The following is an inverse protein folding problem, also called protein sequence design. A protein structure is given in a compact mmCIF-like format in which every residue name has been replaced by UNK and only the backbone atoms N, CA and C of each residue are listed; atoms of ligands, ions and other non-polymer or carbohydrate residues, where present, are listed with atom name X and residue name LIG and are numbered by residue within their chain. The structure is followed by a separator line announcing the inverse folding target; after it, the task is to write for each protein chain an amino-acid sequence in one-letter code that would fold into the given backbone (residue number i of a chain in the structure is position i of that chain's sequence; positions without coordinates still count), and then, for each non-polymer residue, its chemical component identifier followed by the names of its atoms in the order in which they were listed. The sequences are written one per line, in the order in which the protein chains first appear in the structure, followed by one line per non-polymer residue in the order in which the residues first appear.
data_IF_144289604524
#
_entry.id   IF_144289604524
#
_cell.length_a   1.000
_cell.length_b   1.000
_cell.length_c   1.000
_cell.angle_alpha   90.00
_cell.angle_beta   90.00
_cell.angle_gamma   90.00
#
_symmetry.space_group_name_H-M   'P 1'
#
loop_
_entity.id
_entity.type
_entity.pdbx_description
1 polymer ?
#
# COMPACT_ATOMS: atom_id res chain seq x y z
N UNK A 1 -3.70 -2.06 -25.61
CA UNK A 1 -4.01 -1.18 -25.40
C UNK A 1 -5.81 -0.70 -26.01
N UNK A 2 -6.63 -0.49 -24.61
CA UNK A 2 -7.45 -0.24 -24.45
C UNK A 2 -7.62 1.07 -24.59
N UNK A 3 -8.39 1.84 -26.04
CA UNK A 3 -8.89 3.10 -25.18
C UNK A 3 -10.35 3.24 -25.26
N UNK A 4 -10.49 4.04 -23.88
CA UNK A 4 -11.32 4.36 -22.97
C UNK A 4 -12.34 5.79 -23.60
N UNK A 5 -11.03 6.69 -24.32
CA UNK A 5 -12.23 7.94 -24.30
C UNK A 5 -12.51 8.10 -25.94
N UNK A 6 -12.78 9.51 -26.87
CA UNK A 6 -12.87 9.70 -27.89
C UNK A 6 -11.99 10.22 -28.34
N UNK A 7 -11.54 10.03 -29.66
CA UNK A 7 -9.90 10.93 -29.94
C UNK A 7 -10.08 12.33 -29.89
N UNK A 8 -9.18 13.56 -29.23
CA UNK A 8 -9.45 14.55 -29.04
C UNK A 8 -9.04 15.02 -31.28
N UNK A 9 -9.03 14.38 -31.73
CA UNK A 9 -8.70 14.75 -33.39
C UNK A 9 -8.49 13.45 -33.86
N UNK A 10 -9.45 13.74 -35.15
CA UNK A 10 -9.54 12.55 -36.55
C UNK A 10 -8.72 13.24 -37.81
N UNK A 11 -7.90 12.38 -38.00
CA UNK A 11 -6.96 12.93 -39.33
C UNK A 11 -7.49 11.72 -40.26
N UNK A 12 -7.75 12.28 -41.08
CA UNK A 12 -8.14 11.07 -42.25
C UNK A 12 -7.00 11.20 -43.22
N UNK A 13 -6.82 9.91 -43.88
CA UNK A 13 -5.65 9.47 -44.94
C UNK A 13 -7.00 8.87 -45.90
N UNK A 14 -6.81 9.56 -46.94
CA UNK A 14 -7.63 9.15 -48.19
C UNK A 14 -6.55 8.59 -48.91
N UNK A 15 -7.12 7.72 -50.01
CA UNK A 15 -5.97 7.43 -51.13
C UNK A 15 -5.45 8.24 -51.74
N UNK A 16 -3.87 7.64 -51.70
CA UNK A 16 -2.73 7.76 -52.42
C UNK A 16 -3.06 8.30 -53.98
N UNK A 17 -4.02 8.06 -54.54
CA UNK A 17 -4.66 7.87 -55.92
C UNK A 17 -5.44 9.32 -55.86
N UNK A 18 -5.79 9.73 -55.42
CA UNK A 18 -6.40 10.96 -55.14
C UNK A 18 -5.92 11.95 -54.93
N UNK A 19 -4.32 12.02 -54.47
CA UNK A 19 -3.81 13.00 -54.32
C UNK A 19 -3.50 13.27 -56.17
N UNK A 20 -3.68 14.72 -56.26
CA UNK A 20 -3.82 15.12 -57.51
C UNK A 20 -4.78 14.67 -58.72
N UNK A 21 -5.88 13.75 -58.32
CA UNK A 21 -7.18 13.68 -59.27
C UNK A 21 -7.60 15.18 -59.42
N UNK A 22 -7.60 14.75 -61.01
CA UNK A 22 -8.71 16.16 -61.46
C UNK A 22 -10.22 15.94 -61.25
N UNK A 23 -10.85 15.17 -60.43
CA UNK A 23 -12.26 15.13 -60.30
C UNK A 23 -11.76 14.98 -58.71
N UNK A 24 -11.31 15.37 -58.09
CA UNK A 24 -11.41 15.53 -56.34
C UNK A 24 -12.27 16.40 -56.11
N UNK A 25 -12.90 17.28 -56.66
CA UNK A 25 -13.47 18.75 -55.71
C UNK A 25 -15.01 17.77 -56.24
N UNK A 26 -15.38 17.06 -57.15
CA UNK A 26 -16.10 15.93 -57.60
C UNK A 26 -16.65 15.11 -56.20
N UNK A 27 -15.83 14.29 -55.74
CA UNK A 27 -16.34 13.31 -54.65
C UNK A 27 -16.90 14.12 -53.37
N UNK A 28 -17.75 13.41 -53.03
CA UNK A 28 -18.41 13.86 -51.64
C UNK A 28 -17.64 12.91 -50.66
N UNK A 29 -17.96 13.62 -49.47
CA UNK A 29 -17.32 12.71 -47.96
C UNK A 29 -18.05 11.21 -47.53
N UNK A 30 -19.22 10.87 -48.19
CA UNK A 30 -20.14 9.72 -48.26
C UNK A 30 -19.29 8.99 -49.39
N UNK A 31 -18.63 8.62 -50.21
CA UNK A 31 -18.20 8.33 -51.15
C UNK A 31 -16.80 7.36 -50.35
N UNK A 32 -16.10 7.77 -49.36
CA UNK A 32 -15.25 7.16 -48.12
C UNK A 32 -15.84 6.89 -47.09
N UNK A 33 -15.59 5.55 -46.80
CA UNK A 33 -15.67 4.76 -45.69
C UNK A 33 -14.60 4.32 -44.94
N UNK A 34 -14.39 4.42 -44.00
CA UNK A 34 -13.21 4.18 -42.70
C UNK A 34 -13.14 2.40 -43.11
N UNK A 35 -11.91 1.95 -43.20
CA UNK A 35 -11.23 0.62 -43.28
C UNK A 35 -10.79 0.46 -42.24
N UNK A 36 -9.66 1.37 -41.57
CA UNK A 36 -9.29 0.76 -40.39
C UNK A 36 -9.00 2.11 -39.34
N UNK A 37 -8.93 1.92 -38.39
CA UNK A 37 -8.55 2.92 -37.29
C UNK A 37 -7.38 2.39 -36.74
N UNK A 38 -6.52 3.67 -36.54
CA UNK A 38 -5.33 3.24 -35.20
C UNK A 38 -5.20 5.13 -34.66
N UNK A 39 -4.72 4.32 -33.41
CA UNK A 39 -4.61 5.61 -32.53
C UNK A 39 -3.14 5.87 -32.44
N UNK A 40 -3.01 6.99 -31.87
CA UNK A 40 -1.22 7.78 -31.69
C UNK A 40 -1.64 8.20 -30.40
N UNK A 41 -1.55 7.92 -29.32
CA UNK A 41 -1.58 8.26 -27.90
C UNK A 41 -0.20 9.33 -27.68
N UNK A 42 -0.25 10.43 -27.59
CA UNK A 42 0.93 11.51 -27.40
C UNK A 42 0.42 11.97 -25.70
N UNK A 43 1.26 13.13 -25.37
CA UNK A 43 1.44 13.69 -24.18
C UNK A 43 1.81 15.79 -24.18
N UNK A 44 1.19 16.00 -24.55
CA UNK A 44 1.43 17.62 -24.14
C UNK A 44 1.76 18.06 -22.47
N UNK A 45 3.07 18.48 -22.78
CA UNK A 45 4.02 18.85 -21.35
C UNK A 45 4.16 20.21 -21.33
N UNK A 46 2.62 21.20 -20.52
CA UNK A 46 2.67 22.31 -20.17
C UNK A 46 2.61 22.87 -18.85
N UNK A 47 3.08 23.99 -18.11
CA UNK A 47 2.51 24.26 -17.03
C UNK A 47 1.97 26.04 -17.61
N UNK A 48 0.53 26.08 -16.97
CA UNK A 48 0.05 26.94 -17.17
C UNK A 48 -0.14 27.71 -16.29
N UNK A 49 0.04 29.47 -16.65
CA UNK A 49 0.70 30.65 -15.52
C UNK A 49 -0.44 31.59 -15.66
N UNK A 50 -1.14 31.57 -14.11
CA UNK A 50 -2.89 32.57 -14.56
C UNK A 50 -1.57 33.61 -13.73
N UNK A 51 -2.03 35.01 -14.64
CA UNK A 51 -1.30 36.18 -13.72
C UNK A 51 -2.68 37.28 -13.11
N UNK A 52 -2.90 37.07 -12.38
CA UNK A 52 -3.84 38.25 -11.21
C UNK A 52 -3.13 39.62 -10.85
N UNK A 53 -3.97 40.51 -11.85
CA UNK A 53 -4.06 42.14 -11.23
C UNK A 53 -4.70 42.55 -10.43
N UNK A 54 -4.43 43.14 -9.66
CA UNK A 54 -5.63 44.26 -9.02
C UNK A 54 -5.48 45.57 -9.94
N UNK A 55 -6.94 46.15 -10.16
CA UNK A 55 -7.17 47.06 -10.56
C UNK A 55 -7.77 48.28 -9.68
N UNK A 56 -7.10 49.70 -9.76
CA UNK A 56 -7.52 50.93 -9.50
C UNK A 56 -8.07 51.51 -10.10
N UNK A 57 -9.52 52.47 -10.03
CA UNK A 57 -9.91 53.12 -10.17
C UNK A 57 -9.85 54.50 -9.34
N UNK A 58 -9.57 55.55 -10.07
CA UNK A 58 -9.17 57.25 -9.82
C UNK A 58 -10.24 57.78 -10.52
N UNK A 59 -10.87 58.72 -9.50
CA UNK A 59 -12.03 59.53 -10.00
C UNK A 59 -13.46 59.03 -10.37
N UNK A 60 -13.36 57.72 -9.08
CA UNK A 60 -15.34 56.93 -9.92
C UNK A 60 -16.38 58.43 -9.56
N UNK A 61 -17.15 58.44 -10.55
CA UNK A 61 -18.16 59.62 -10.46
C UNK A 61 -18.92 59.05 -9.17
N UNK A 62 -19.17 57.74 -8.99
CA UNK A 62 -20.05 57.11 -7.92
C UNK A 62 -19.25 57.16 -6.42
N UNK A 63 -17.90 57.37 -6.20
CA UNK A 63 -17.49 57.01 -5.23
C UNK A 63 -16.24 58.09 -4.36
N UNK A 64 -16.18 59.39 -5.56
CA UNK A 64 -15.16 60.53 -5.40
C UNK A 64 -13.53 60.20 -4.53
N UNK A 65 -13.90 59.43 -4.50
CA UNK A 65 -12.32 58.54 -4.18
C UNK A 65 -11.61 57.29 -4.92
N UNK A 66 -10.16 56.91 -4.66
CA UNK A 66 -9.17 55.77 -5.10
C UNK A 66 -9.63 54.88 -4.38
N UNK A 67 -10.20 53.37 -5.27
CA UNK A 67 -11.09 52.36 -5.52
C UNK A 67 -9.99 51.16 -5.64
N UNK A 68 -9.22 50.13 -4.41
CA UNK A 68 -8.29 49.60 -5.05
C UNK A 68 -9.28 48.05 -5.28
N UNK A 69 -9.11 47.19 -6.03
CA UNK A 69 -9.61 46.00 -6.01
C UNK A 69 -8.87 45.24 -4.91
N UNK A 70 -9.46 43.70 -4.71
CA UNK A 70 -8.23 42.82 -4.09
C UNK A 70 -7.87 41.34 -4.76
N UNK A 71 -7.30 40.97 -4.36
CA UNK A 71 -6.39 39.44 -4.57
C UNK A 71 -7.96 38.13 -4.13
N UNK A 72 -8.81 37.10 -4.66
CA UNK A 72 -9.38 36.26 -4.07
C UNK A 72 -8.56 35.91 -2.64
N UNK A 73 -9.02 35.13 -2.22
CA UNK A 73 -8.40 34.48 -1.21
C UNK A 73 -7.63 33.62 -1.13
N UNK A 74 -7.51 32.73 -2.47
CA UNK A 74 -6.83 31.62 -2.36
C UNK A 74 -5.49 32.31 -2.86
N UNK A 75 -5.28 33.79 -3.60
CA UNK A 75 -3.76 34.06 -4.40
C UNK A 75 -3.42 35.60 -3.19
N UNK A 76 -2.40 34.57 -2.35
CA UNK A 76 -1.78 35.19 -1.37
C UNK A 76 -0.48 35.69 -1.35
N UNK A 77 0.19 34.99 -2.40
CA UNK A 77 2.09 35.20 -2.29
C UNK A 77 2.17 36.10 -4.02
N UNK A 78 3.05 36.63 -4.14
CA UNK A 78 3.48 37.28 -5.94
C UNK A 78 4.06 35.91 -6.49
N UNK A 79 4.34 34.73 -6.26
CA UNK A 79 4.24 33.34 -6.79
C UNK A 79 3.32 32.47 -5.97
N UNK A 80 3.17 31.55 -6.73
CA UNK A 80 2.41 30.38 -5.87
C UNK A 80 2.27 29.53 -6.62
N UNK A 81 2.09 27.83 -6.37
CA UNK A 81 1.69 26.76 -7.25
C UNK A 81 0.68 26.09 -6.86
N UNK A 82 -0.32 26.15 -7.97
CA UNK A 82 -1.43 25.66 -7.88
C UNK A 82 -1.87 24.09 -7.07
N UNK A 83 -2.58 23.46 -6.92
CA UNK A 83 -2.88 22.67 -6.77
C UNK A 83 -2.78 20.93 -7.22
N UNK A 84 -2.39 21.26 -8.54
CA UNK A 84 -2.07 20.03 -9.36
C UNK A 84 -0.64 20.24 -9.61
N UNK A 85 -0.01 21.00 -9.04
CA UNK A 85 1.62 21.46 -8.91
C UNK A 85 2.06 20.15 -7.39
N UNK A 86 1.40 20.98 -6.45
CA UNK A 86 1.41 19.76 -5.26
C UNK A 86 0.68 18.58 -5.42
N UNK A 87 -0.09 18.29 -6.06
CA UNK A 87 -0.72 16.74 -6.28
C UNK A 87 0.09 15.90 -7.30
N UNK A 88 1.07 16.28 -7.97
CA UNK A 88 2.12 15.89 -8.52
C UNK A 88 3.50 15.55 -7.64
N UNK A 89 3.38 16.74 -7.04
CA UNK A 89 4.71 16.46 -6.19
C UNK A 89 4.41 15.44 -5.02
N UNK A 90 3.42 15.72 -4.53
CA UNK A 90 3.07 14.34 -3.16
C UNK A 90 3.23 13.05 -4.37
N UNK A 91 2.59 12.56 -5.28
CA UNK A 91 2.28 11.68 -5.81
C UNK A 91 4.17 11.16 -5.85
N UNK A 92 5.32 11.77 -7.00
CA UNK A 92 6.10 11.36 -7.17
C UNK A 92 6.96 11.13 -6.51
N UNK A 93 6.70 11.93 -4.57
CA UNK A 93 7.05 11.41 -3.55
C UNK A 93 7.06 10.34 -3.12
N UNK A 94 5.41 9.94 -2.62
CA UNK A 94 4.82 8.33 -2.33
C UNK A 94 5.22 7.44 -3.26
N UNK A 95 4.02 7.81 -4.30
CA UNK A 95 4.32 6.00 -5.32
C UNK A 95 5.20 6.29 -5.73
N UNK A 96 6.06 7.22 -6.56
CA UNK A 96 7.22 7.27 -7.07
C UNK A 96 8.75 6.96 -6.40
N UNK A 97 8.24 7.10 -4.90
CA UNK A 97 9.70 7.27 -3.98
C UNK A 97 10.62 7.86 -4.35
N UNK A 98 10.29 8.78 -5.40
CA UNK A 98 11.08 10.12 -5.92
C UNK A 98 11.39 11.02 -4.43
N UNK A 99 13.19 11.24 -4.56
CA UNK A 99 13.69 12.44 -3.66
C UNK A 99 13.87 14.00 -3.70
N UNK A 100 13.20 14.68 -2.98
CA UNK A 100 12.97 15.83 -3.18
C UNK A 100 13.38 16.78 -4.10
N UNK A 101 15.05 16.42 -4.08
CA UNK A 101 16.04 17.03 -5.21
C UNK A 101 15.43 16.84 -6.79
N UNK A 102 15.10 15.40 -6.80
CA UNK A 102 14.59 15.06 -8.20
C UNK A 102 13.38 15.41 -8.57
N UNK A 103 13.00 15.77 -7.91
CA UNK A 103 11.27 16.14 -7.92
C UNK A 103 11.17 17.40 -8.22
N UNK A 104 12.28 18.48 -7.74
CA UNK A 104 12.23 19.69 -8.49
C UNK A 104 13.20 19.49 -10.33
N UNK A 105 14.58 18.59 -10.07
CA UNK A 105 14.64 18.47 -11.24
C UNK A 105 13.32 18.02 -12.40
N UNK A 106 12.69 17.41 -12.50
CA UNK A 106 11.73 16.64 -12.90
C UNK A 106 10.63 17.88 -13.45
N UNK A 107 9.95 18.63 -12.36
CA UNK A 107 9.63 19.49 -12.20
C UNK A 107 9.71 20.77 -13.07
N UNK A 108 11.51 20.86 -13.45
CA UNK A 108 12.39 21.55 -14.33
C UNK A 108 12.19 21.28 -15.43
N UNK A 109 12.01 20.06 -16.00
CA UNK A 109 12.85 19.65 -17.37
C UNK A 109 11.66 19.57 -17.65
N UNK A 110 10.64 19.12 -17.41
CA UNK A 110 9.66 18.31 -17.80
C UNK A 110 8.06 19.56 -17.53
N UNK A 111 8.06 20.94 -17.37
CA UNK A 111 7.10 21.41 -17.27
C UNK A 111 7.52 22.72 -16.85
N UNK A 112 9.35 23.40 -17.30
CA UNK A 112 9.93 24.78 -17.21
C UNK A 112 9.26 25.22 -15.36
N UNK A 113 9.34 24.35 -14.61
CA UNK A 113 8.82 25.12 -13.73
C UNK A 113 10.07 25.38 -12.07
N UNK A 114 10.82 26.11 -11.77
CA UNK A 114 11.39 26.02 -11.07
C UNK A 114 10.80 26.38 -9.29
N UNK A 115 11.14 24.99 -8.96
CA UNK A 115 10.81 24.84 -7.61
C UNK A 115 12.00 24.25 -6.71
N UNK A 116 12.11 24.97 -5.26
CA UNK A 116 13.13 24.47 -4.47
C UNK A 116 12.51 23.24 -3.79
N UNK A 117 13.70 22.60 -3.50
CA UNK A 117 13.56 21.03 -2.92
C UNK A 117 12.48 21.27 -1.44
N UNK A 118 13.07 22.98 -0.79
CA UNK A 118 12.22 23.13 0.96
C UNK A 118 10.64 23.20 0.41
N UNK A 119 10.21 23.90 -0.92
CA UNK A 119 9.04 24.25 -0.98
C UNK A 119 7.94 22.94 -1.45
N UNK A 120 8.97 21.45 -1.97
CA UNK A 120 8.55 20.36 -2.14
C UNK A 120 7.80 19.76 -0.79
N UNK A 121 8.92 19.61 -0.06
CA UNK A 121 8.96 19.25 2.11
C UNK A 121 7.96 20.12 2.43
N UNK A 122 7.49 21.55 2.11
CA UNK A 122 6.49 22.09 2.57
C UNK A 122 4.88 21.71 1.79
N UNK A 123 5.08 21.55 0.86
CA UNK A 123 3.94 20.85 -0.05
C UNK A 123 3.46 19.84 0.45
N UNK A 124 3.86 18.39 0.67
CA UNK A 124 4.39 17.59 1.24
C UNK A 124 3.61 17.58 2.82
N UNK A 125 4.65 18.59 3.66
CA UNK A 125 3.48 18.72 4.93
C UNK A 125 2.63 19.35 4.78
N UNK A 126 2.19 20.03 3.86
CA UNK A 126 0.59 20.78 4.06
C UNK A 126 -0.45 19.43 3.62
N UNK A 127 0.00 18.59 2.85
CA UNK A 127 -0.98 17.19 2.42
C UNK A 127 -0.88 16.55 3.42
N UNK A 128 0.10 15.78 4.36
CA UNK A 128 -0.23 15.17 5.43
C UNK A 128 -0.83 15.88 6.18
N UNK A 129 -0.46 17.04 7.03
CA UNK A 129 -1.43 18.30 7.65
C UNK A 129 -3.32 17.55 7.70
N UNK A 130 -3.70 17.84 5.45
CA UNK A 130 -5.21 17.44 5.51
C UNK A 130 -5.56 16.51 5.81
N UNK A 131 -4.41 14.93 5.45
CA UNK A 131 -4.69 12.98 5.26
C UNK A 131 -4.92 13.14 6.80
N UNK A 132 -4.15 13.78 7.67
CA UNK A 132 -4.40 13.45 9.37
C UNK A 132 -5.90 13.72 9.83
N UNK A 133 -6.74 14.49 9.14
CA UNK A 133 -8.07 14.60 9.33
C UNK A 133 -8.96 13.37 9.05
N UNK A 134 -8.50 12.59 8.00
CA UNK A 134 -9.35 11.43 7.31
C UNK A 134 -8.73 10.12 8.19
N UNK A 135 -7.20 10.23 8.61
CA UNK A 135 -6.71 8.98 9.21
C UNK A 135 -7.37 8.17 10.19
N UNK A 136 -8.05 9.04 11.05
CA UNK A 136 -8.73 9.04 12.17
C UNK A 136 -10.25 7.67 12.18
N UNK A 137 -10.43 8.10 10.89
CA UNK A 137 -11.45 7.55 10.23
C UNK A 137 -11.33 5.95 10.03
N UNK A 138 -10.14 5.64 9.09
CA UNK A 138 -9.43 4.51 8.36
C UNK A 138 -8.92 3.58 9.87
N UNK A 139 -8.21 4.45 10.92
CA UNK A 139 -7.97 3.51 11.75
C UNK A 139 -9.17 3.25 12.84
N UNK A 140 -10.31 3.50 12.80
CA UNK A 140 -11.50 3.16 13.03
C UNK A 140 -12.13 2.23 12.38
N UNK A 141 -12.01 1.94 11.70
CA UNK A 141 -12.80 0.83 10.31
C UNK A 141 -11.74 -0.35 10.18
N UNK A 142 -10.57 0.03 10.45
CA UNK A 142 -9.41 -1.15 10.81
C UNK A 142 -9.85 -1.70 12.50
N UNK A 143 -9.87 -1.20 13.13
CA UNK A 143 -9.79 -1.52 14.82
C UNK A 143 -11.63 -2.08 14.73
N UNK A 144 -12.61 -1.81 13.72
CA UNK A 144 -13.69 -2.86 13.60
C UNK A 144 -13.79 -3.50 12.89
N UNK A 145 -12.76 -3.96 12.18
CA UNK A 145 -12.69 -5.02 11.00
C UNK A 145 -12.64 -6.57 12.08
N UNK A 146 -12.79 -7.39 11.29
CA UNK A 146 -13.16 -8.48 11.51
C UNK A 146 -11.81 -9.30 11.80
N UNK A 147 -10.71 -9.12 10.58
CA UNK A 147 -9.65 -9.79 10.11
C UNK A 147 -8.81 -8.15 9.73
N UNK A 148 -7.31 -8.29 10.28
CA UNK A 148 -6.40 -7.13 10.31
C UNK A 148 -5.17 -8.30 9.99
N UNK A 149 -4.54 -7.50 9.15
CA UNK A 149 -2.93 -7.52 9.00
C UNK A 149 -1.93 -7.08 9.57
N UNK A 150 -1.09 -7.22 9.85
CA UNK A 150 0.14 -6.78 10.43
C UNK A 150 1.40 -7.29 10.15
N UNK A 151 2.16 -6.28 10.47
CA UNK A 151 3.59 -6.42 10.19
C UNK A 151 4.53 -4.87 10.35
N UNK A 152 5.57 -5.19 9.83
CA UNK A 152 6.86 -4.02 10.91
C UNK A 152 7.87 -4.55 10.12
N UNK A 153 8.51 -3.39 9.95
CA UNK A 153 9.83 -2.65 8.91
C UNK A 153 10.78 -1.95 9.77
N UNK A 154 11.72 -2.41 9.92
CA UNK A 154 13.52 -1.36 10.01
C UNK A 154 13.34 -0.11 9.02
N UNK A 155 13.14 1.31 9.18
CA UNK A 155 14.09 2.43 8.61
C UNK A 155 14.99 2.91 8.96
N UNK A 156 15.98 3.92 8.42
CA UNK A 156 16.66 4.75 9.07
C UNK A 156 16.42 5.94 8.87
N UNK A 157 16.60 6.53 10.10
CA UNK A 157 16.32 8.09 10.30
C UNK A 157 17.83 8.79 11.13
N UNK A 158 18.21 9.65 10.13
CA UNK A 158 19.66 10.07 11.06
C UNK A 158 20.70 9.08 11.59
N UNK A 159 20.58 7.67 10.86
CA UNK A 159 21.03 6.89 11.19
C UNK A 159 20.81 5.94 12.36
N UNK A 160 19.43 6.51 12.65
CA UNK A 160 19.19 5.46 14.04
C UNK A 160 17.92 4.97 12.98
N UNK A 161 17.96 3.48 13.86
CA UNK A 161 16.65 2.13 13.21
C UNK A 161 15.57 2.93 14.27
N UNK A 162 14.48 3.43 13.33
CA UNK A 162 12.77 3.27 13.64
C UNK A 162 12.13 2.26 13.30
N UNK A 163 10.62 2.04 13.51
CA UNK A 163 10.12 0.66 12.94
C UNK A 163 8.68 1.17 12.27
N UNK A 164 8.75 0.83 11.43
CA UNK A 164 7.23 1.25 10.90
C UNK A 164 5.97 0.18 10.85
N UNK A 165 5.24 0.16 12.19
CA UNK A 165 4.10 -0.73 11.94
C UNK A 165 2.90 -0.65 10.83
N UNK A 166 2.91 -1.42 10.10
CA UNK A 166 1.83 -1.98 9.32
C UNK A 166 0.54 -2.12 10.00
N UNK A 167 -0.89 -1.62 9.76
CA UNK A 167 -2.08 -2.12 10.37
C UNK A 167 -2.74 -2.42 8.71
N UNK A 168 -3.09 -3.18 8.42
CA UNK A 168 -4.00 -3.30 6.83
C UNK A 168 -5.41 -4.46 6.99
N UNK A 169 -6.45 -4.01 6.46
CA UNK A 169 -7.55 -5.02 5.96
C UNK A 169 -6.96 -4.82 4.11
N UNK A 170 -8.20 -5.67 3.28
CA UNK A 170 -8.47 -5.48 2.07
C UNK A 170 -9.18 -4.55 1.74
N UNK A 171 -9.35 -3.12 2.12
CA UNK A 171 -9.96 -1.92 1.84
C UNK A 171 -9.08 -1.01 2.63
N UNK A 172 -8.30 -1.22 3.57
CA UNK A 172 -7.80 0.00 4.61
C UNK A 172 -6.21 -0.67 4.79
N UNK A 173 -5.31 0.47 5.54
CA UNK A 173 -4.35 0.69 4.82
C UNK A 173 -3.68 1.73 6.22
N UNK A 174 -2.87 1.70 7.46
CA UNK A 174 -2.37 2.32 8.47
C UNK A 174 -1.20 1.75 8.73
N UNK A 175 -0.22 3.02 8.29
CA UNK A 175 1.20 3.14 8.61
C UNK A 175 1.59 4.07 10.05
N UNK A 176 2.55 3.33 11.06
CA UNK A 176 2.91 4.28 11.52
C UNK A 176 4.39 4.20 12.21
N UNK A 177 5.24 5.21 12.53
CA UNK A 177 6.88 5.25 12.90
C UNK A 177 6.23 5.01 14.25
N UNK A 178 7.87 4.27 14.59
CA UNK A 178 8.12 4.24 16.39
C UNK A 178 9.20 4.18 16.50
N UNK A 179 9.79 4.45 17.83
CA UNK A 179 11.61 4.08 18.09
C UNK A 179 11.19 2.64 18.07
N UNK A 180 10.50 2.38 18.73
CA UNK A 180 10.00 0.65 19.69
C UNK A 180 9.77 -0.26 18.29
N UNK A 181 9.71 -1.97 17.91
CA UNK A 181 9.63 -2.45 17.21
C UNK A 181 8.54 -3.28 18.25
N UNK A 182 8.83 -3.52 19.34
CA UNK A 182 8.08 -4.80 19.91
C UNK A 182 6.49 -3.76 20.43
N UNK A 183 5.99 -4.36 21.82
CA UNK A 183 4.63 -4.10 22.07
C UNK A 183 4.49 -2.28 22.38
N UNK A 184 5.51 -1.65 22.90
CA UNK A 184 5.48 -0.19 22.74
C UNK A 184 4.88 0.61 21.51
N UNK A 185 6.07 0.38 20.39
CA UNK A 185 5.43 1.01 19.05
C UNK A 185 4.01 0.36 18.59
N UNK A 186 3.96 -0.91 18.97
CA UNK A 186 2.39 -1.54 18.62
C UNK A 186 1.33 -0.59 19.08
N UNK A 187 1.65 -0.47 20.74
CA UNK A 187 0.49 0.28 21.45
C UNK A 187 0.62 1.82 20.74
N UNK A 188 1.65 2.35 20.46
CA UNK A 188 1.70 3.81 19.59
C UNK A 188 1.05 3.45 18.34
N UNK A 189 1.06 2.47 17.61
CA UNK A 189 0.09 3.04 16.18
C UNK A 189 -1.42 2.66 17.36
N UNK A 190 -1.62 1.68 17.78
CA UNK A 190 -3.03 2.07 18.85
C UNK A 190 -4.12 1.05 18.23
N UNK A 191 -3.96 0.33 17.49
CA UNK A 191 -4.91 -0.61 16.48
C UNK A 191 -5.38 -2.12 17.66
N UNK A 192 -4.06 -2.49 17.83
CA UNK A 192 -4.19 -3.82 18.43
C UNK A 192 -4.25 -3.77 20.07
N UNK A 193 -4.02 -2.57 20.71
CA UNK A 193 -4.61 -2.62 21.99
C UNK A 193 -6.40 -2.24 21.70
N UNK A 194 -6.79 -1.87 20.87
CA UNK A 194 -8.33 -2.01 20.91
C UNK A 194 -9.12 -3.31 19.82
N UNK A 195 -8.51 -3.26 18.95
CA UNK A 195 -8.87 -4.35 18.12
C UNK A 195 -9.36 -5.75 18.54
N UNK A 196 -10.58 -6.52 18.18
CA UNK A 196 -11.26 -7.17 18.87
C UNK A 196 -11.38 -8.70 18.00
N UNK A 197 -10.94 -8.75 16.16
CA UNK A 197 -10.68 -9.60 15.41
C UNK A 197 -9.69 -10.05 15.34
N UNK A 198 -9.48 -11.00 14.49
CA UNK A 198 -8.57 -11.94 13.81
C UNK A 198 -7.18 -11.36 13.90
N UNK A 199 -6.07 -10.73 14.48
CA UNK A 199 -4.67 -10.64 13.92
C UNK A 199 -3.76 -11.53 12.84
N UNK A 200 -3.79 -11.45 11.98
CA UNK A 200 -2.52 -11.99 10.93
C UNK A 200 -1.27 -11.58 10.80
N UNK A 201 -0.47 -12.82 11.17
CA UNK A 201 1.35 -11.78 11.25
C UNK A 201 2.37 -13.33 11.04
N UNK A 202 3.52 -12.38 11.21
CA UNK A 202 4.54 -13.52 10.63
C UNK A 202 5.18 -14.56 12.13
N UNK A 203 4.15 -14.47 13.30
CA UNK A 203 4.41 -15.55 14.58
C UNK A 203 5.47 -14.75 15.52
N UNK A 204 5.84 -13.57 15.59
CA UNK A 204 6.77 -12.59 16.17
C UNK A 204 5.96 -12.89 17.45
N UNK A 205 7.19 -12.70 18.53
CA UNK A 205 6.73 -13.36 19.74
C UNK A 205 5.47 -11.79 20.38
N UNK A 206 5.89 -10.66 20.14
CA UNK A 206 5.10 -9.22 20.72
C UNK A 206 3.66 -9.54 20.27
N UNK A 207 3.32 -10.49 19.36
CA UNK A 207 2.03 -10.02 18.85
C UNK A 207 1.12 -11.23 20.01
N UNK A 208 1.92 -12.19 20.53
CA UNK A 208 1.23 -12.98 21.91
C UNK A 208 0.56 -12.25 23.28
N UNK A 209 1.38 -10.81 23.02
CA UNK A 209 0.87 -10.42 24.36
C UNK A 209 -0.34 -9.42 24.46
N UNK A 210 -1.29 -9.65 23.16
CA UNK A 210 -2.42 -9.19 22.69
C UNK A 210 -3.41 -10.54 23.20
N UNK A 211 -4.64 -10.39 23.63
CA UNK A 211 -5.48 -11.72 23.82
C UNK A 211 -6.56 -11.64 22.57
N UNK A 212 -6.02 -11.99 22.00
CA UNK A 212 -6.74 -11.99 20.46
C UNK A 212 -7.03 -13.37 19.96
N UNK A 213 -8.16 -13.63 18.98
CA UNK A 213 -7.23 -14.81 17.91
C UNK A 213 -6.46 -14.41 16.90
N UNK A 214 -5.44 -15.15 16.75
CA UNK A 214 -4.29 -15.56 16.05
C UNK A 214 -4.42 -16.14 14.40
N UNK A 215 -4.25 -15.44 13.46
CA UNK A 215 -4.05 -15.83 12.33
C UNK A 215 -2.17 -16.01 11.96
N UNK A 216 -1.85 -17.33 11.73
CA UNK A 216 -0.74 -17.06 11.37
C UNK A 216 -0.21 -17.21 9.42
N UNK A 217 1.36 -16.32 9.10
CA UNK A 217 1.20 -16.48 7.70
C UNK A 217 2.36 -17.77 7.26
N UNK A 218 1.55 -18.85 6.53
CA UNK A 218 1.68 -20.14 6.49
C UNK A 218 2.91 -19.94 5.63
N UNK A 219 3.02 -19.01 4.57
CA UNK A 219 3.89 -18.88 3.76
C UNK A 219 5.46 -18.31 4.00
N UNK A 220 5.81 -18.10 5.65
CA UNK A 220 6.89 -17.73 6.40
C UNK A 220 6.96 -18.86 6.87
N UNK A 221 6.30 -19.80 7.31
CA UNK A 221 6.53 -21.11 7.78
C UNK A 221 7.17 -22.37 6.69
N UNK A 222 6.09 -22.13 5.54
CA UNK A 222 7.00 -22.92 4.34
C UNK A 222 8.35 -22.58 3.81
N UNK A 223 8.57 -21.69 4.04
CA UNK A 223 10.08 -20.82 3.51
C UNK A 223 10.80 -21.27 4.59
N UNK A 224 10.69 -21.24 6.00
CA UNK A 224 11.08 -22.09 6.82
C UNK A 224 11.85 -23.27 6.73
N UNK A 225 10.75 -24.17 6.51
CA UNK A 225 10.46 -25.31 5.77
C UNK A 225 11.72 -25.79 4.32
N UNK A 226 11.50 -25.43 3.58
CA UNK A 226 12.38 -25.38 2.62
C UNK A 226 13.15 -25.27 2.77
N UNK A 227 13.92 -24.54 3.13
CA UNK A 227 15.52 -23.83 3.77
C UNK A 227 16.07 -25.27 4.39
N UNK A 228 14.74 -26.30 5.70
CA UNK A 228 15.42 -27.20 6.42
C UNK A 228 15.44 -28.23 5.18
N UNK A 229 15.06 -28.31 3.97
CA UNK A 229 14.24 -29.65 3.14
C UNK A 229 15.46 -29.64 2.54
N UNK A 230 16.60 -28.02 1.72
CA UNK A 230 17.75 -27.95 1.05
C UNK A 230 18.74 -28.50 2.07
N UNK A 231 18.59 -28.47 3.39
CA UNK A 231 20.20 -28.28 4.23
C UNK A 231 20.04 -29.54 4.97
N UNK A 232 18.83 -30.68 5.31
CA UNK A 232 19.14 -32.13 5.94
C UNK A 232 18.01 -32.94 4.56
N UNK A 233 18.48 -32.62 3.37
CA UNK A 233 17.58 -33.68 2.60
C UNK A 233 17.16 -34.93 2.80
N UNK A 234 18.13 -35.88 4.23
CA UNK A 234 17.54 -36.88 4.94
C UNK A 234 16.17 -36.81 6.12
N UNK A 235 15.42 -35.57 5.96
CA UNK A 235 14.75 -35.35 7.18
C UNK A 235 13.53 -35.31 6.54
N UNK A 236 12.41 -36.40 6.53
CA UNK A 236 11.17 -36.53 5.80
C UNK A 236 10.24 -35.07 6.16
N UNK A 237 9.77 -34.73 7.41
CA UNK A 237 9.01 -34.39 8.13
C UNK A 237 8.65 -32.59 7.36
N UNK A 238 9.89 -32.69 7.02
CA UNK A 238 9.51 -30.79 6.33
C UNK A 238 8.87 -30.86 5.19
N UNK A 239 9.16 -31.84 4.22
CA UNK A 239 8.08 -31.74 3.55
C UNK A 239 7.19 -32.47 3.70
N UNK A 240 6.82 -33.51 4.82
CA UNK A 240 5.37 -33.74 4.62
C UNK A 240 4.50 -32.89 5.39
N UNK A 241 5.20 -31.87 5.88
CA UNK A 241 4.66 -30.75 6.39
C UNK A 241 4.08 -29.57 5.25
N UNK A 242 5.11 -29.15 4.61
CA UNK A 242 4.81 -28.40 3.29
C UNK A 242 3.55 -29.57 2.57
N UNK A 243 3.61 -30.43 2.10
CA UNK A 243 2.35 -31.15 1.64
C UNK A 243 1.25 -30.68 2.51
N UNK A 244 1.11 -31.07 3.64
CA UNK A 244 0.03 -31.14 4.23
C UNK A 244 -0.29 -29.56 4.23
N UNK A 245 0.35 -28.69 4.22
CA UNK A 245 -0.06 -27.16 4.04
C UNK A 245 -0.83 -27.06 2.83
N UNK A 246 -0.11 -27.11 1.50
CA UNK A 246 -0.54 -27.18 0.62
C UNK A 246 -1.70 -27.89 0.47
N UNK A 247 -2.01 -29.22 0.71
CA UNK A 247 -3.52 -29.74 0.86
C UNK A 247 -4.69 -28.93 1.34
N UNK A 248 -4.45 -28.71 2.65
CA UNK A 248 -5.57 -27.29 3.27
C UNK A 248 -5.31 -26.57 3.18
N UNK A 249 -4.33 -25.74 1.51
CA UNK A 249 -4.78 -24.63 1.56
C UNK A 249 -5.83 -24.85 0.17
N UNK A 250 -5.12 -25.94 -0.59
CA UNK A 250 -6.34 -26.46 -1.64
C UNK A 250 -7.82 -26.65 -1.22
N UNK A 251 -7.94 -27.47 0.08
CA UNK A 251 -9.35 -27.74 0.84
C UNK A 251 -9.95 -26.24 0.59
N UNK A 252 -9.19 -25.02 1.41
CA UNK A 252 -9.87 -24.24 1.72
C UNK A 252 -10.29 -23.51 0.14
N UNK A 253 -9.57 -23.56 -0.60
CA UNK A 253 -9.67 -22.82 -1.55
C UNK A 253 -11.01 -23.81 -2.59
N UNK A 254 -10.75 -24.62 -2.33
CA UNK A 254 -12.29 -25.45 -3.14
C UNK A 254 -13.14 -25.32 -2.10
N UNK A 255 -13.55 -24.94 -1.25
CA UNK A 255 -14.23 -25.04 0.20
C UNK A 255 -15.03 -23.70 -0.16
N UNK A 256 -14.15 -22.30 -0.33
CA UNK A 256 -14.53 -21.01 -1.02
C UNK A 256 -15.30 -20.98 -2.33
N UNK A 257 -14.78 -21.96 -3.35
CA UNK A 257 -15.10 -21.87 -4.37
C UNK A 257 -16.61 -22.68 -4.84
N UNK A 258 -17.05 -23.48 -3.40
CA UNK A 258 -18.25 -24.02 -3.47
C UNK A 258 -19.17 -23.37 -2.25
N UNK A 259 -18.74 -22.13 -1.84
CA UNK A 259 -19.67 -21.23 -0.94
C UNK A 259 -19.49 -21.72 0.47
N UNK A 260 -18.46 -22.41 1.01
CA UNK A 260 -19.09 -22.97 2.08
C UNK A 260 -18.33 -22.22 3.22
N UNK A 261 -18.56 -22.19 4.51
CA UNK A 261 -18.27 -21.22 6.05
C UNK A 261 -16.97 -21.85 6.14
N UNK A 262 -16.28 -23.56 5.92
CA UNK A 262 -15.42 -23.93 6.66
C UNK A 262 -15.51 -25.14 5.76
N UNK A 263 -14.08 -25.89 5.88
CA UNK A 263 -13.72 -27.09 5.52
C UNK A 263 -14.30 -27.99 6.06
N UNK A 264 -14.65 -29.41 5.19
CA UNK A 264 -15.60 -29.95 5.85
C UNK A 264 -14.80 -30.98 6.81
N UNK A 265 -15.74 -31.03 8.50
CA UNK A 265 -14.91 -31.72 9.30
C UNK A 265 -13.71 -32.84 9.24
N UNK A 266 -14.76 -34.07 8.74
CA UNK A 266 -13.78 -35.18 8.15
C UNK A 266 -12.67 -35.19 7.74
N UNK A 267 -12.05 -33.59 6.82
CA UNK A 267 -11.15 -33.09 5.94
C UNK A 267 -10.03 -32.91 7.33
N UNK A 268 -11.05 -32.29 7.89
CA UNK A 268 -10.13 -31.14 9.26
C UNK A 268 -9.61 -32.30 9.93
N UNK A 269 -10.17 -33.37 10.61
CA UNK A 269 -9.70 -34.60 11.03
C UNK A 269 -8.79 -34.91 10.41
N UNK A 270 -9.02 -35.37 9.25
CA UNK A 270 -7.68 -35.98 8.72
C UNK A 270 -6.31 -35.28 9.15
N UNK A 271 -6.52 -33.82 8.51
CA UNK A 271 -5.16 -32.27 8.36
C UNK A 271 -4.92 -33.12 10.09
N UNK A 272 -5.50 -32.66 11.04
CA UNK A 272 -5.02 -32.70 12.28
C UNK A 272 -4.08 -34.20 12.82
N UNK A 273 -4.87 -35.17 12.47
CA UNK A 273 -3.99 -36.61 12.51
C UNK A 273 -2.92 -36.51 11.60
N UNK A 274 -2.98 -36.30 10.73
CA UNK A 274 -1.55 -36.22 9.38
C UNK A 274 -0.74 -35.32 10.24
N UNK A 275 -0.65 -34.13 10.72
CA UNK A 275 -0.33 -33.14 11.53
C UNK A 275 0.43 -34.13 12.58
N UNK A 276 -0.11 -34.93 13.38
CA UNK A 276 0.02 -35.42 14.93
C UNK A 276 1.08 -36.83 14.11
N UNK A 277 0.93 -37.22 13.04
CA UNK A 277 1.96 -37.88 12.64
C UNK A 277 3.14 -37.74 12.02
N UNK A 278 3.61 -36.55 11.27
CA UNK A 278 4.58 -35.45 11.10
C UNK A 278 4.99 -34.79 12.14
N UNK A 279 4.54 -34.79 13.17
CA UNK A 279 5.23 -34.24 14.28
C UNK A 279 6.13 -35.63 15.00
N UNK A 280 5.60 -36.31 15.77
CA UNK A 280 5.84 -37.76 15.79
C UNK A 280 7.43 -38.39 14.90
N UNK A 281 7.25 -38.16 13.74
CA UNK A 281 8.76 -38.24 12.55
C UNK A 281 9.27 -36.85 12.81
N UNK A 282 9.12 -35.89 13.12
CA UNK A 282 9.97 -34.56 13.61
C UNK A 282 10.71 -34.75 15.05
N UNK A 283 10.08 -34.89 15.74
CA UNK A 283 10.63 -35.47 16.82
C UNK A 283 11.41 -36.44 16.85
N UNK A 284 11.68 -37.73 15.61
CA UNK A 284 12.43 -38.80 15.71
C UNK A 284 13.86 -38.24 14.87
N UNK A 285 13.49 -37.48 14.03
CA UNK A 285 14.34 -36.84 13.00
C UNK A 285 14.87 -35.64 13.73
N UNK A 286 14.69 -35.03 14.28
CA UNK A 286 15.24 -34.09 15.39
C UNK A 286 14.58 -34.12 17.03
N UNK A 287 15.61 -34.44 17.36
CA UNK A 287 14.81 -34.88 18.93
C UNK A 287 15.39 -33.38 20.21
N UNK A 288 14.56 -33.21 20.85
CA UNK A 288 15.16 -32.21 21.98
C UNK A 288 16.39 -32.83 22.32
N UNK A 289 17.31 -31.10 22.62
CA UNK A 289 18.78 -31.67 23.13
C UNK A 289 18.15 -31.97 25.10
N UNK A 290 19.65 -32.95 25.32
CA UNK A 290 19.60 -33.43 26.56
C UNK A 290 19.43 -32.04 27.72
N UNK A 291 18.46 -32.27 28.57
CA UNK A 291 18.15 -31.67 29.68
C UNK A 291 19.62 -30.86 30.29
N UNK A 292 20.51 -29.50 30.37
CA UNK A 292 21.57 -29.10 31.06
C UNK A 292 22.14 -29.58 31.93
N UNK A 293 23.00 -30.51 32.13
CA UNK A 293 23.59 -30.59 33.65
C UNK A 293 23.51 -29.12 34.58
N UNK A 294 23.81 -27.92 34.17
CA UNK A 294 23.79 -26.79 34.79
C UNK A 294 23.13 -26.03 34.25
N UNK A 295 21.75 -25.70 35.21
CA UNK A 295 21.21 -24.46 34.76
C UNK A 295 22.11 -23.18 34.54
N UNK A 296 21.87 -22.51 33.04
CA UNK A 296 22.48 -21.05 32.65
C UNK A 296 21.37 -20.43 32.62
N UNK A 297 21.27 -18.71 33.10
CA UNK A 297 20.78 -17.50 32.85
C UNK A 297 20.32 -17.73 31.35
N UNK A 298 18.90 -17.90 31.10
CA UNK A 298 18.43 -17.32 29.66
C UNK A 298 17.65 -18.25 28.65
N UNK A 299 17.33 -18.16 27.63
CA UNK A 299 16.71 -19.45 26.83
C UNK A 299 17.67 -19.81 26.51
N UNK A 300 17.26 -21.69 26.50
CA UNK A 300 18.17 -22.41 25.97
C UNK A 300 18.44 -22.26 24.22
N UNK A 301 19.39 -22.48 23.83
CA UNK A 301 19.95 -22.39 22.39
C UNK A 301 19.96 -23.48 22.05
N UNK A 302 18.34 -23.69 21.13
CA UNK A 302 18.14 -25.03 20.43
C UNK A 302 18.37 -24.90 18.83
N UNK A 303 18.62 -26.03 18.21
CA UNK A 303 19.15 -25.40 16.79
C UNK A 303 18.01 -25.15 16.06
N UNK A 304 18.12 -24.30 14.48
CA UNK A 304 16.91 -23.52 13.91
C UNK A 304 15.36 -24.15 13.44
N UNK A 305 16.15 -25.92 13.22
CA UNK A 305 15.28 -26.59 12.99
C UNK A 305 14.31 -27.13 14.07
N UNK A 306 14.51 -27.57 15.41
CA UNK A 306 14.31 -27.82 17.13
C UNK A 306 13.49 -26.53 17.14
N UNK A 307 13.94 -25.19 16.89
CA UNK A 307 12.75 -24.17 17.40
C UNK A 307 11.45 -24.24 16.67
N UNK A 308 11.53 -24.52 15.47
CA UNK A 308 11.00 -24.09 14.17
C UNK A 308 9.10 -25.76 15.09
N UNK A 309 10.06 -26.95 15.21
CA UNK A 309 9.15 -27.36 15.54
C UNK A 309 8.47 -27.06 16.61
N UNK A 310 9.28 -26.74 17.53
CA UNK A 310 8.21 -26.50 18.80
C UNK A 310 7.23 -24.81 18.44
N UNK A 311 7.91 -24.33 17.48
CA UNK A 311 7.22 -22.92 17.07
C UNK A 311 5.90 -23.48 16.55
N UNK A 312 6.22 -24.81 15.43
CA UNK A 312 4.59 -25.21 15.33
C UNK A 312 3.76 -25.79 16.19
N UNK A 313 4.35 -26.89 16.90
CA UNK A 313 3.87 -27.28 17.82
C UNK A 313 2.55 -26.64 18.79
N UNK A 314 3.34 -25.46 19.67
CA UNK A 314 3.03 -24.46 20.05
C UNK A 314 1.49 -24.17 19.58
N UNK A 315 2.02 -23.38 18.19
CA UNK A 315 1.06 -22.66 17.74
C UNK A 315 -0.06 -23.07 16.60
N UNK A 316 0.17 -24.50 16.05
CA UNK A 316 -1.26 -25.02 15.39
C UNK A 316 -2.43 -24.51 15.28
N UNK A 317 -3.43 -24.56 16.11
CA UNK A 317 -4.24 -23.91 16.08
C UNK A 317 -4.11 -22.60 15.31
N UNK A 318 -3.79 -21.61 15.97
CA UNK A 318 -3.19 -20.74 14.74
C UNK A 318 -3.05 -20.61 13.06
N UNK A 319 -2.16 -21.37 13.04
CA UNK A 319 -2.02 -21.82 11.76
C UNK A 319 -2.99 -22.54 10.92
N UNK A 320 -3.63 -23.58 11.32
CA UNK A 320 -4.67 -23.51 10.61
C UNK A 320 -6.43 -23.13 10.70
N UNK A 321 -6.20 -22.26 11.70
CA UNK A 321 -7.47 -21.24 11.39
C UNK A 321 -7.91 -21.13 10.13
N UNK A 322 -7.10 -20.64 8.95
CA UNK A 322 -7.25 -20.57 7.60
C UNK A 322 -8.43 -21.50 7.20
N UNK A 323 -8.22 -22.91 7.25
CA UNK A 323 -9.32 -23.93 7.17
C UNK A 323 -10.48 -23.89 7.82
N UNK A 324 -10.59 -23.60 8.87
CA UNK A 324 -11.82 -23.06 10.02
C UNK A 324 -12.36 -22.07 9.80
N UNK A 325 -11.84 -21.00 8.98
CA UNK A 325 -12.87 -19.34 9.30
C UNK A 325 -12.27 -18.98 7.93
N UNK A 326 -13.20 -19.36 6.30
CA UNK A 326 -13.11 -18.85 5.27
C UNK A 326 -12.45 -17.33 5.35
N UNK A 327 -12.43 -16.49 6.15
CA UNK A 327 -12.23 -14.74 6.26
C UNK A 327 -10.47 -14.79 6.27
N UNK A 328 -10.44 -15.65 7.36
CA UNK A 328 -8.61 -16.11 7.49
C UNK A 328 -7.77 -15.77 6.15
N UNK A 329 -6.83 -15.71 6.04
CA UNK A 329 -5.93 -15.63 4.97
C UNK A 329 -4.79 -16.94 5.00
N UNK A 330 -4.40 -17.61 4.13
CA UNK A 330 -3.09 -18.80 4.13
C UNK A 330 -2.04 -17.92 4.52
N UNK A 331 -1.44 -16.74 4.37
CA UNK A 331 -0.73 -16.02 4.58
C UNK A 331 -1.00 -14.36 5.13
N UNK A 332 -0.29 -13.69 4.97
CA UNK A 332 0.16 -12.32 5.42
C UNK A 332 0.86 -11.24 4.03
N UNK A 333 0.52 -11.57 3.11
CA UNK A 333 1.10 -11.06 2.02
C UNK A 333 0.30 -9.38 1.75
N UNK A 334 -0.60 -9.48 2.18
CA UNK A 334 -1.35 -7.98 2.33
C UNK A 334 -0.73 -7.21 2.98
N UNK A 335 -0.03 -7.75 4.11
CA UNK A 335 0.69 -6.44 4.82
C UNK A 335 1.97 -6.33 4.33
N UNK A 336 2.79 -7.35 3.86
CA UNK A 336 4.13 -7.07 3.28
C UNK A 336 3.66 -6.07 2.12
N UNK A 337 2.73 -6.31 1.00
CA UNK A 337 2.47 -5.56 -0.14
C UNK A 337 1.99 -3.99 -0.07
N UNK A 338 1.47 -3.51 1.36
CA UNK A 338 1.61 -2.66 1.77
C UNK A 338 2.75 -1.35 2.22
N UNK A 339 3.46 -2.32 2.83
CA UNK A 339 4.78 -1.66 3.64
C UNK A 339 5.94 -2.18 2.88
N UNK A 340 5.89 -2.87 1.52
CA UNK A 340 6.61 -3.07 0.61
C UNK A 340 6.83 -0.75 -0.14
N UNK A 341 6.19 -0.42 -0.03
CA UNK A 341 6.15 0.98 -0.72
C UNK A 341 7.46 1.84 0.23
N UNK A 342 7.18 1.61 1.37
CA UNK A 342 8.20 2.31 2.34
C UNK A 342 9.36 1.61 2.22
N UNK A 343 9.86 0.17 2.03
CA UNK A 343 10.87 -0.43 1.57
C UNK A 343 11.80 -0.24 0.33
N UNK A 344 10.78 0.53 -0.83
CA UNK A 344 11.18 0.55 -2.04
C UNK A 344 11.64 2.30 -1.53
N UNK A 345 10.95 3.10 -1.16
CA UNK A 345 11.16 4.51 -0.64
C UNK A 345 12.94 4.77 -0.25
N UNK A 346 13.05 4.32 1.26
CA UNK A 346 14.19 3.95 1.49
C UNK A 346 15.49 3.71 0.75
N UNK A 347 14.75 2.59 -0.32
CA UNK A 347 16.02 1.98 -1.76
C UNK A 347 16.26 3.25 -2.19
N UNK A 348 15.64 3.74 -2.30
CA UNK A 348 15.30 4.74 -4.01
C UNK A 348 16.08 6.19 -3.46
N UNK A 349 15.68 6.72 -2.17
CA UNK A 349 15.95 7.83 -1.53
C UNK A 349 16.66 7.58 -1.24
N UNK A 350 17.03 6.59 -0.33
CA UNK A 350 17.93 6.67 0.74
C UNK A 350 17.75 6.62 2.23
N UNK A 351 17.76 7.05 3.68
CA UNK A 351 17.01 7.29 4.77
C UNK A 351 16.02 8.87 4.42
N UNK A 352 15.56 8.59 5.48
CA UNK A 352 14.40 10.05 5.60
C UNK A 352 15.35 10.82 6.65
N UNK A 353 15.17 12.18 6.30
CA UNK A 353 16.06 13.02 7.15
C UNK A 353 15.60 13.66 8.36
N UNK A 354 14.39 13.22 8.69
CA UNK A 354 13.34 14.07 9.44
C UNK A 354 12.34 12.86 10.04
N UNK A 355 12.42 12.61 11.13
CA UNK A 355 10.74 11.86 11.89
C UNK A 355 9.96 12.30 11.33
N UNK A 356 9.52 13.48 11.31
CA UNK A 356 8.84 14.51 10.19
C UNK A 356 8.52 14.05 9.31
N UNK A 357 9.13 13.88 8.47
CA UNK A 357 9.11 13.78 6.95
C UNK A 357 8.74 12.16 6.90
N UNK A 358 9.57 11.21 7.80
CA UNK A 358 9.06 9.81 7.62
C UNK A 358 7.38 10.32 8.04
N UNK A 359 7.09 10.95 8.69
CA UNK A 359 5.44 10.75 9.21
C UNK A 359 4.94 11.25 7.98
N UNK A 360 5.09 12.64 7.52
CA UNK A 360 4.43 13.13 6.58
C UNK A 360 3.83 12.04 5.69
N UNK A 361 5.54 10.77 5.04
CA UNK A 361 5.51 10.20 3.92
C UNK A 361 4.53 8.95 4.26
N UNK A 362 4.20 8.74 5.60
CA UNK A 362 3.43 7.30 6.29
C UNK A 362 1.78 7.40 6.09
N UNK A 363 1.30 8.63 5.94
CA UNK A 363 0.26 9.34 6.49
C UNK A 363 -0.10 9.65 5.26
N UNK A 364 0.43 9.87 4.57
CA UNK A 364 -0.36 10.31 2.86
C UNK A 364 -0.13 8.60 2.54
N UNK A 365 0.95 7.86 2.53
CA UNK A 365 1.11 6.16 1.76
C UNK A 365 -0.04 5.62 2.64
N UNK A 366 -0.99 6.27 3.75
CA UNK A 366 -1.68 5.37 4.26
C UNK A 366 -3.33 5.49 3.72
N UNK A 367 -3.39 6.78 3.29
CA UNK A 367 -4.40 7.47 2.80
C UNK A 367 -4.66 7.35 1.24
N UNK A 368 -3.35 6.82 0.74
CA UNK A 368 -3.15 6.63 -0.85
C UNK A 368 -3.53 4.98 -1.10
N UNK A 369 -3.10 4.49 0.26
CA UNK A 369 -3.22 2.63 -0.48
C UNK A 369 -4.33 2.61 0.21
N UNK A 370 -5.56 3.59 0.99
CA UNK A 370 -6.80 3.12 1.58
C UNK A 370 -7.25 3.44 -0.20
N UNK A 371 -7.27 4.75 -0.71
CA UNK A 371 -7.94 4.86 -1.79
C UNK A 371 -7.97 4.01 -3.03
N UNK A 372 -6.33 3.45 -3.44
CA UNK A 372 -6.47 2.63 -4.56
C UNK A 372 -7.50 1.21 -4.01
N UNK A 373 -7.31 0.52 -2.88
CA UNK A 373 -8.33 -0.29 -2.22
C UNK A 373 -9.59 -0.45 -2.57
N UNK A 374 -9.75 0.97 -2.42
CA UNK A 374 -11.46 1.26 -2.89
C UNK A 374 -11.59 1.78 -4.35
N UNK A 375 -10.61 1.44 -5.25
CA UNK A 375 -10.48 1.67 -7.09
C UNK A 375 -10.52 3.45 -6.99
N UNK A 376 -9.82 3.80 -5.99
CA UNK A 376 -9.78 6.08 -6.48
C UNK A 376 -8.44 6.18 -7.15
N UNK A 377 -8.62 6.12 -8.07
CA UNK A 377 -6.86 6.94 -8.37
C UNK A 377 -5.99 7.92 -7.54
N UNK A 378 -4.90 7.84 -6.79
CA UNK A 378 -4.15 8.50 -6.77
C UNK A 378 -4.29 9.70 -6.82
N UNK A 379 -4.30 10.57 -8.26
CA UNK A 379 -4.46 11.98 -8.60
C UNK A 379 -6.05 12.43 -7.83
N UNK A 380 -6.80 11.60 -8.77
CA UNK A 380 -8.27 11.84 -7.83
C UNK A 380 -8.52 12.56 -6.44
N UNK A 381 -7.30 11.47 -5.38
CA UNK A 381 -7.87 11.20 -4.15
C UNK A 381 -7.22 12.76 -3.47
N UNK A 382 -6.14 12.98 -4.24
CA UNK A 382 -5.16 14.26 -3.59
C UNK A 382 -5.60 15.20 -4.54
N UNK A 383 -6.60 15.60 -5.78
CA UNK A 383 -7.03 16.58 -5.92
C UNK A 383 -8.71 16.74 -4.82
N UNK A 384 -9.34 15.82 -5.01
CA UNK A 384 -10.61 16.33 -4.02
C UNK A 384 -9.53 16.24 -2.54
N UNK A 385 -8.73 15.82 -1.92
CA UNK A 385 -8.78 16.22 -0.69
C UNK A 385 -7.93 17.56 -0.22
N UNK A 386 -7.09 17.96 -1.48
CA UNK A 386 -6.55 19.34 -1.68
C UNK A 386 -7.36 20.91 -1.90
N UNK A 387 -8.40 20.29 -2.95
CA UNK A 387 -9.38 21.28 -3.20
C UNK A 387 -10.64 21.52 -1.89
N UNK A 388 -10.59 20.77 -0.94
CA UNK A 388 -11.41 20.85 0.41
C UNK A 388 -12.57 19.86 0.41
N UNK A 389 -12.65 19.16 -0.85
CA UNK A 389 -13.94 18.52 -1.55
C UNK A 389 -13.94 17.39 -0.09
N UNK A 390 -15.57 16.56 -0.03
CA UNK A 390 -16.05 15.41 1.21
C UNK A 390 -14.80 14.32 0.93
N UNK A 391 -14.79 13.81 1.75
CA UNK A 391 -13.78 12.60 1.53
C UNK A 391 -14.45 11.30 0.99
N UNK A 392 -13.69 11.44 -0.43
CA UNK A 392 -14.61 10.74 -1.17
C UNK A 392 -14.07 8.92 -1.25
N UNK A 393 -13.10 8.54 0.22
CA UNK A 393 -13.25 7.32 0.61
C UNK A 393 -14.45 6.39 0.88
N UNK A 394 -14.74 7.69 1.88
CA UNK A 394 -15.80 7.37 2.82
C UNK A 394 -17.47 7.67 2.45
N UNK A 395 -17.01 8.40 0.99
CA UNK A 395 -18.52 9.09 0.30
C UNK A 395 -19.34 7.61 -0.54
N UNK A 396 -20.81 7.85 -0.37
CA UNK A 396 -21.18 6.77 -1.02
C UNK A 396 -21.12 6.69 -2.19
N UNK A 397 -21.31 5.24 -3.20
CA UNK A 397 -20.76 6.00 -4.79
C UNK A 397 -21.88 5.95 -5.12
N UNK A 398 -22.90 6.50 -4.84
CA UNK A 398 -24.41 6.71 -5.21
C UNK A 398 -24.49 8.26 -5.47
N UNK A 399 -23.38 9.14 -4.74
CA UNK A 399 -23.49 10.58 -4.45
C UNK A 399 -22.08 10.95 -5.71
#
# INVERSE_FOLDING_TARGET
MTIHHEPDSIVLHHPSECNGCPNRDHCSESMFSVKESRYVVDIEMRANVTEHRILCAKGCPKHEKYIVGSFPENVSAHVQYGDSVSTLANILSTFGAVSDSRISTIMRNLFDITISPGTIVSMVSRCANKVRDRLGAIKNEIISSEVTHFDETGIRINGKTLWVHNSSTNKYTYLTVSDKRGRIGMDENGILPKFKGIAIHDCWSSYWKYDLLHGLCNAHILRELKGIVDNRPEHQWPKLLCELLHDMKSAKDDAVGNDYDTVPLNILDSFDNRFHCIMEIAERECPPPPDPQVRRRGRRKVGKERALIERISANWVSMKRFVHDMRVPFDNNQAERDIRNVKIKVKVSGCFRSLQGAKNYLDITSYLSTAKKHGINAVKALNALLSGQSNIIFSDPSE
#
